data_IF_429433054882
#
_entry.id   IF_429433054882
#
_cell.length_a   1.000
_cell.length_b   1.000
_cell.length_c   1.000
_cell.angle_alpha   90.00
_cell.angle_beta   90.00
_cell.angle_gamma   90.00
#
_symmetry.space_group_name_H-M   'P 1'
#
loop_
_entity.id
_entity.type
_entity.pdbx_description
1 polymer ?
#
# COMPACT_ATOMS: atom_id res chain seq x y z
N UNK A 1 -4.90 0.78 18.14
CA UNK A 1 -6.14 1.84 17.14
C UNK A 1 -6.43 1.33 16.19
N UNK A 2 -6.27 0.98 15.07
CA UNK A 2 -6.78 0.50 14.05
C UNK A 2 -7.24 -1.00 14.34
N UNK A 3 -7.14 -1.55 14.92
CA UNK A 3 -7.97 -2.71 15.91
C UNK A 3 -9.57 -2.71 16.42
N UNK A 4 -9.09 -1.10 17.13
CA UNK A 4 -10.58 -0.69 17.35
C UNK A 4 -11.30 -0.09 16.69
N UNK A 5 -10.74 0.62 15.76
CA UNK A 5 -11.61 1.25 14.49
C UNK A 5 -12.31 0.63 13.89
N UNK A 6 -11.11 -0.61 13.16
CA UNK A 6 -11.72 -1.53 11.95
C UNK A 6 -12.76 -2.18 12.90
N UNK A 7 -12.97 -2.72 14.26
CA UNK A 7 -13.87 -3.44 14.78
C UNK A 7 -15.39 -2.47 14.79
N UNK A 8 -15.42 -1.59 15.05
CA UNK A 8 -16.40 -0.13 14.52
C UNK A 8 -17.22 -0.30 13.48
N UNK A 9 -16.02 -0.90 12.21
CA UNK A 9 -16.37 -0.88 10.55
C UNK A 9 -16.21 0.46 10.11
N UNK A 10 -15.40 1.28 10.71
CA UNK A 10 -15.04 2.63 10.00
C UNK A 10 -14.12 2.82 9.22
N UNK A 11 -14.26 3.18 7.80
CA UNK A 11 -13.21 2.83 6.79
C UNK A 11 -12.36 4.00 6.87
N UNK A 12 -12.68 5.31 6.68
CA UNK A 12 -11.84 6.30 6.30
C UNK A 12 -10.86 6.60 7.41
N UNK A 13 -11.55 6.09 8.69
CA UNK A 13 -11.10 6.86 10.21
C UNK A 13 -9.70 5.49 10.16
N UNK A 14 -9.77 4.01 9.56
CA UNK A 14 -9.48 3.07 9.58
C UNK A 14 -7.76 3.39 8.72
N UNK A 15 -7.71 3.82 7.32
CA UNK A 15 -7.12 3.97 6.34
C UNK A 15 -5.59 5.11 6.98
N UNK A 16 -7.11 6.58 7.60
CA UNK A 16 -5.94 7.37 7.79
C UNK A 16 -5.28 7.01 9.21
N UNK A 17 -5.61 6.35 9.60
CA UNK A 17 -4.53 5.76 10.72
C UNK A 17 -3.29 4.42 10.45
N UNK A 18 -3.33 3.73 9.01
CA UNK A 18 -2.85 3.44 8.96
C UNK A 18 -1.64 4.52 7.77
N UNK A 19 -2.40 4.86 7.39
CA UNK A 19 -1.38 6.54 6.66
C UNK A 19 -0.45 7.18 7.95
N UNK A 20 -1.09 7.66 9.39
CA UNK A 20 -0.88 7.65 10.35
C UNK A 20 0.66 7.24 10.92
N UNK A 21 0.42 5.52 10.88
CA UNK A 21 1.88 4.56 11.08
C UNK A 21 2.71 4.69 10.16
N UNK A 22 2.31 5.06 8.93
CA UNK A 22 3.94 5.27 7.89
C UNK A 22 4.41 6.66 8.47
N UNK A 23 3.64 7.81 8.17
CA UNK A 23 4.06 8.96 8.91
C UNK A 23 4.78 9.11 10.13
N UNK A 24 4.53 8.27 11.03
CA UNK A 24 5.45 8.01 12.61
C UNK A 24 6.42 7.51 11.84
N UNK A 25 6.24 6.27 11.59
CA UNK A 25 7.70 5.36 11.12
C UNK A 25 8.52 5.93 10.08
N UNK A 26 8.44 7.28 9.01
CA UNK A 26 9.06 7.38 8.14
C UNK A 26 9.47 8.99 8.96
N UNK A 27 8.65 9.40 9.86
CA UNK A 27 9.02 10.91 10.63
C UNK A 27 8.66 12.16 9.50
N UNK A 28 7.46 11.89 8.85
CA UNK A 28 7.37 12.77 7.96
C UNK A 28 5.58 12.89 8.07
N UNK A 29 4.94 14.14 7.36
CA UNK A 29 3.75 14.01 7.20
C UNK A 29 3.02 13.24 5.59
N UNK A 30 1.59 13.50 5.17
CA UNK A 30 1.10 12.87 4.11
C UNK A 30 1.41 14.15 3.09
N UNK A 31 1.40 15.37 3.38
CA UNK A 31 1.45 16.25 2.70
C UNK A 31 2.71 16.50 2.47
N UNK A 32 3.88 16.27 3.04
CA UNK A 32 5.39 16.55 2.64
C UNK A 32 5.38 15.48 1.26
N UNK A 33 6.65 15.84 0.44
CA UNK A 33 6.55 14.77 -0.56
C UNK A 33 7.73 13.44 0.08
N UNK A 34 7.14 12.45 -1.06
CA UNK A 34 7.29 10.83 -0.48
C UNK A 34 8.85 10.66 -0.85
N UNK A 35 9.37 11.30 -1.07
CA UNK A 35 11.15 11.49 -1.82
C UNK A 35 11.50 12.05 -0.24
N UNK A 36 10.90 12.18 0.61
CA UNK A 36 11.88 12.55 1.95
C UNK A 36 12.10 11.14 2.84
N UNK A 37 11.46 10.31 2.23
CA UNK A 37 11.91 8.82 2.88
C UNK A 37 13.46 8.55 2.53
N UNK A 38 13.72 9.27 1.67
CA UNK A 38 15.37 8.93 0.96
C UNK A 38 16.30 9.03 2.07
N UNK A 39 17.72 8.54 2.18
CA UNK A 39 18.44 9.21 2.91
C UNK A 39 18.87 10.37 2.00
N UNK A 40 19.73 11.44 2.28
CA UNK A 40 20.18 12.42 2.22
C UNK A 40 18.89 13.83 1.53
N UNK A 41 17.66 13.22 0.93
CA UNK A 41 17.02 14.20 0.53
C UNK A 41 16.52 15.47 2.02
N UNK A 42 16.85 16.58 0.92
CA UNK A 42 16.12 17.80 1.87
C UNK A 42 14.98 18.09 0.78
N UNK A 43 14.28 19.19 1.61
CA UNK A 43 12.81 19.75 1.14
C UNK A 43 13.16 20.46 -0.60
N UNK A 44 14.79 21.32 -0.48
CA UNK A 44 15.02 21.73 -1.47
C UNK A 44 15.28 20.68 -2.98
N UNK A 45 15.69 19.44 -2.44
CA UNK A 45 16.03 18.35 -3.55
C UNK A 45 14.56 17.62 -3.90
N UNK A 46 14.08 17.25 -3.17
CA UNK A 46 12.69 16.82 -3.29
C UNK A 46 11.80 17.68 -4.25
N UNK A 47 12.19 19.25 -4.35
CA UNK A 47 11.24 20.26 -5.18
C UNK A 47 12.21 20.46 -6.39
N UNK A 48 13.45 19.98 -6.83
CA UNK A 48 13.85 20.05 -7.49
C UNK A 48 13.88 18.70 -8.32
N UNK A 49 13.90 17.36 -7.94
CA UNK A 49 13.20 16.09 -8.68
C UNK A 49 11.71 16.64 -9.10
N UNK A 50 11.20 17.16 -8.34
CA UNK A 50 9.54 17.36 -8.76
C UNK A 50 9.11 18.73 -10.07
N UNK A 51 10.61 19.46 -9.81
CA UNK A 51 10.29 20.92 -10.87
C UNK A 51 11.00 20.03 -12.24
N UNK A 52 11.73 18.70 -12.13
CA UNK A 52 12.83 17.78 -13.30
C UNK A 52 11.68 18.61 -14.68
N UNK A 53 12.96 19.15 -15.33
CA UNK A 53 12.26 19.43 -16.73
C UNK A 53 12.26 18.05 -18.06
N UNK A 54 11.02 17.60 -17.99
CA UNK A 54 11.25 16.31 -18.90
C UNK A 54 9.63 15.75 -18.37
N UNK A 55 10.11 14.87 -17.08
CA UNK A 55 9.42 14.19 -16.49
C UNK A 55 9.48 14.82 -14.98
N UNK A 56 8.33 14.98 -14.43
CA UNK A 56 8.14 15.55 -12.56
C UNK A 56 8.59 13.80 -11.92
N UNK A 57 9.01 14.34 -11.01
CA UNK A 57 9.74 12.75 -10.44
C UNK A 57 8.70 13.29 -9.28
N UNK A 58 7.27 12.29 -9.17
CA UNK A 58 6.61 12.65 -7.96
C UNK A 58 6.22 11.30 -6.99
N UNK A 59 7.12 10.41 -7.37
CA UNK A 59 7.33 8.96 -6.53
C UNK A 59 8.25 8.60 -6.19
N UNK A 60 8.41 7.73 -5.55
CA UNK A 60 9.67 6.91 -5.31
C UNK A 60 10.55 6.03 -6.45
N UNK A 61 9.11 5.51 -7.34
CA UNK A 61 9.57 4.47 -8.66
C UNK A 61 9.87 5.23 -9.54
N UNK A 62 9.45 6.59 -9.49
CA UNK A 62 9.99 7.74 -10.65
C UNK A 62 11.51 8.00 -10.81
N UNK A 63 11.78 7.97 -9.74
CA UNK A 63 13.61 8.49 -8.93
C UNK A 63 14.33 7.11 -9.81
N UNK A 64 13.31 5.68 -9.32
CA UNK A 64 14.23 4.29 -9.51
C UNK A 64 14.26 3.51 -10.76
N UNK A 65 13.32 4.24 -11.95
CA UNK A 65 13.31 4.08 -12.90
C UNK A 65 14.16 4.95 -13.97
N UNK A 66 14.87 6.42 -12.99
CA UNK A 66 16.46 7.00 -14.19
C UNK A 66 17.63 6.12 -13.76
N UNK A 67 18.28 6.30 -14.94
CA UNK A 67 19.58 5.68 -15.03
C UNK A 67 20.19 6.66 -13.62
N UNK A 68 21.16 5.94 -13.52
CA UNK A 68 22.50 6.50 -12.44
C UNK A 68 23.06 7.96 -12.58
N UNK A 69 23.22 8.07 -13.96
CA UNK A 69 24.01 8.91 -14.63
C UNK A 69 23.03 10.37 -14.90
N UNK A 70 21.92 10.29 -15.18
CA UNK A 70 20.45 10.82 -14.74
C UNK A 70 20.21 11.66 -12.99
N UNK A 71 20.41 10.41 -12.57
CA UNK A 71 20.24 10.78 -11.36
C UNK A 71 21.42 11.55 -10.54
N UNK A 72 22.56 11.20 -10.63
CA UNK A 72 23.47 11.96 -10.64
C UNK A 72 23.93 13.15 -10.81
N UNK A 73 23.27 13.79 -12.07
CA UNK A 73 23.40 15.20 -12.55
C UNK A 73 22.19 15.71 -11.80
N UNK A 74 20.89 15.42 -11.47
CA UNK A 74 20.11 16.15 -11.29
C UNK A 74 20.10 16.09 -9.39
N UNK A 75 20.44 14.86 -9.07
CA UNK A 75 20.89 15.07 -7.17
C UNK A 75 22.10 15.79 -6.90
N UNK A 76 23.00 15.85 -7.82
CA UNK A 76 24.59 16.55 -7.37
C UNK A 76 25.10 15.85 -5.90
N UNK A 77 24.31 14.18 -5.86
CA UNK A 77 25.17 13.85 -4.77
C UNK A 77 26.78 12.98 -4.79
N UNK A 78 27.09 13.04 -3.55
CA UNK A 78 28.33 11.93 -3.92
C UNK A 78 28.03 10.69 -4.16
N UNK A 79 28.57 9.90 -4.70
CA UNK A 79 28.78 8.68 -4.96
C UNK A 79 28.43 7.60 -3.90
N UNK A 80 28.41 7.92 -2.59
CA UNK A 80 28.24 7.31 -1.38
C UNK A 80 27.24 7.50 -1.42
N UNK A 81 26.55 8.85 -1.16
CA UNK A 81 25.06 9.57 -0.79
C UNK A 81 24.16 8.32 -2.22
N UNK A 82 24.68 8.53 -3.42
CA UNK A 82 23.78 7.43 -4.62
C UNK A 82 23.51 6.07 -3.88
N UNK A 83 24.80 5.18 -3.02
CA UNK A 83 24.99 4.01 -2.73
C UNK A 83 22.98 3.92 -1.75
N UNK A 84 23.97 5.00 -0.77
CA UNK A 84 22.28 4.87 -0.05
C UNK A 84 21.07 4.53 -0.18
N UNK A 85 21.07 5.83 -1.63
CA UNK A 85 19.88 5.83 -2.38
C UNK A 85 19.38 4.43 -2.94
N UNK A 86 19.91 3.82 -3.65
CA UNK A 86 19.89 3.11 -4.16
C UNK A 86 19.74 1.12 -3.18
N UNK A 87 20.50 1.53 -2.21
CA UNK A 87 19.97 0.48 -1.29
C UNK A 87 18.45 0.70 -0.64
N UNK A 88 18.41 1.88 -0.77
CA UNK A 88 16.57 1.82 -0.04
C UNK A 88 15.92 2.14 -1.42
N UNK A 89 16.05 1.99 -2.80
CA UNK A 89 15.62 1.51 -3.45
C UNK A 89 15.08 -0.28 -3.70
N UNK A 90 15.92 -1.02 -3.33
CA UNK A 90 15.88 -2.47 -3.04
C UNK A 90 15.14 -2.54 -1.76
N UNK A 91 15.30 -2.34 -0.64
CA UNK A 91 14.46 -2.16 0.53
C UNK A 91 12.94 -1.75 0.39
N UNK A 92 12.52 -0.75 -0.42
CA UNK A 92 11.36 0.16 -0.80
C UNK A 92 10.19 -1.06 -1.90
N UNK A 93 8.93 -1.15 -1.27
CA UNK A 93 8.03 -2.20 -1.38
C UNK A 93 7.78 -1.76 -3.00
N UNK A 94 8.59 -2.89 -3.78
CA UNK A 94 7.34 -3.48 -4.85
C UNK A 94 6.81 -4.69 -5.14
N UNK A 95 5.35 -4.20 -4.94
CA UNK A 95 4.45 -5.94 -4.49
C UNK A 95 3.62 -5.52 -5.76
N UNK A 96 3.13 -6.96 -5.84
CA UNK A 96 2.15 -7.04 -6.93
C UNK A 96 1.00 -7.42 -6.42
N UNK A 97 -0.05 -7.20 -6.49
CA UNK A 97 -1.54 -7.21 -6.14
C UNK A 97 -2.25 -7.53 -7.15
N UNK A 98 -2.87 -9.27 -7.17
CA UNK A 98 -4.35 -10.10 -7.76
C UNK A 98 -5.23 -10.05 -6.44
N UNK A 99 -6.81 -10.55 -7.27
CA UNK A 99 -7.63 -10.53 -6.38
C UNK A 99 -8.50 -11.82 -7.38
N UNK A 100 -9.23 -12.47 -6.39
CA UNK A 100 -10.38 -13.37 -7.31
C UNK A 100 -11.59 -13.76 -5.83
N UNK A 101 -12.60 -13.22 -6.59
CA UNK A 101 -13.53 -13.14 -5.55
C UNK A 101 -14.18 -15.01 -6.16
N UNK A 102 -14.32 -15.95 -4.87
CA UNK A 102 -14.79 -16.83 -5.10
C UNK A 102 -16.27 -17.54 -4.97
N UNK A 103 -16.48 -17.92 -5.71
CA UNK A 103 -17.90 -17.94 -6.51
C UNK A 103 -18.57 -16.84 -6.85
N UNK A 104 -18.33 -15.64 -7.55
CA UNK A 104 -18.44 -14.57 -7.81
C UNK A 104 -19.50 -14.43 -8.53
N UNK A 105 -20.41 -15.15 -8.91
CA UNK A 105 -21.31 -15.25 -9.77
C UNK A 105 -22.44 -15.92 -9.25
N UNK A 106 -22.91 -16.83 -7.73
CA UNK A 106 -23.63 -16.75 -7.37
C UNK A 106 -23.45 -16.36 -5.83
N UNK A 107 -23.62 -15.19 -5.57
CA UNK A 107 -23.96 -14.87 -4.51
C UNK A 107 -25.10 -14.27 -4.53
N UNK A 108 -25.70 -14.57 -3.39
CA UNK A 108 -26.72 -13.99 -2.50
C UNK A 108 -27.03 -13.19 -1.45
N UNK A 109 -28.24 -12.56 -1.49
CA UNK A 109 -27.99 -11.23 -0.10
C UNK A 109 -27.95 -12.26 1.03
N UNK A 110 -26.99 -11.62 2.07
CA UNK A 110 -26.75 -12.05 3.16
C UNK A 110 -25.35 -13.31 3.00
N UNK A 111 -25.07 -13.87 2.03
CA UNK A 111 -24.34 -15.03 1.59
C UNK A 111 -23.10 -14.39 2.40
N UNK A 112 -21.79 -15.23 2.42
CA UNK A 112 -20.63 -15.06 2.76
C UNK A 112 -19.81 -15.00 1.62
N UNK A 113 -18.99 -13.51 0.91
CA UNK A 113 -18.22 -13.36 -0.29
C UNK A 113 -16.90 -13.61 0.46
N UNK A 114 -16.50 -14.58 -0.22
CA UNK A 114 -14.64 -14.91 -0.05
C UNK A 114 -13.87 -14.17 -1.32
N UNK A 115 -12.94 -13.48 -0.66
CA UNK A 115 -12.61 -12.73 -1.78
C UNK A 115 -10.49 -13.06 -1.26
N UNK A 116 -10.19 -13.83 -2.54
CA UNK A 116 -8.70 -14.27 -2.66
C UNK A 116 -7.56 -13.42 -3.10
N UNK A 117 -6.78 -12.74 -2.21
CA UNK A 117 -6.32 -11.54 -2.59
C UNK A 117 -4.68 -12.64 -2.64
N UNK A 118 -3.31 -12.57 -3.69
CA UNK A 118 -2.27 -13.08 -3.75
C UNK A 118 -1.81 -11.56 -3.75
N UNK A 119 -0.31 -11.85 -2.93
CA UNK A 119 0.26 -10.69 -3.06
C UNK A 119 2.15 -11.20 -3.67
N UNK A 120 2.51 -10.65 -4.32
CA UNK A 120 4.01 -11.12 -4.91
C UNK A 120 5.04 -9.72 -5.22
N UNK A 121 6.19 -10.06 -4.34
CA UNK A 121 6.76 -9.14 -3.78
C UNK A 121 8.22 -9.30 -5.17
N UNK A 122 8.47 -8.37 -6.33
CA UNK A 122 9.25 -8.40 -7.01
C UNK A 122 10.85 -8.17 -6.29
N UNK A 123 10.92 -9.41 -6.62
CA UNK A 123 12.33 -9.97 -5.93
C UNK A 123 13.97 -9.95 -6.80
N UNK A 124 13.66 -8.95 -8.00
CA UNK A 124 15.12 -8.75 -9.18
C UNK A 124 16.00 -8.46 -8.47
N UNK A 125 15.83 -7.35 -8.00
CA UNK A 125 17.62 -7.01 -7.29
C UNK A 125 17.54 -6.81 -5.65
N UNK A 126 16.79 -7.53 -4.77
CA UNK A 126 16.56 -7.94 -3.50
C UNK A 126 17.95 -8.86 -3.07
N UNK A 127 17.86 -8.98 -1.93
CA UNK A 127 18.82 -10.28 -0.97
C UNK A 127 17.63 -10.89 -1.22
N UNK A 128 17.97 -12.30 -0.61
CA UNK A 128 17.10 -13.75 -0.39
C UNK A 128 15.79 -13.22 0.58
N UNK A 129 16.32 -12.23 1.59
CA UNK A 129 15.00 -11.89 2.93
C UNK A 129 15.05 -10.28 2.44
N UNK A 130 13.72 -10.40 2.90
CA UNK A 130 13.33 -8.84 2.65
C UNK A 130 13.83 -7.94 4.72
N UNK A 131 14.91 -7.49 4.35
CA UNK A 131 15.46 -6.72 5.67
C UNK A 131 14.62 -5.68 6.78
N UNK A 132 14.74 -5.72 7.55
CA UNK A 132 14.17 -4.23 8.36
C UNK A 132 13.80 -3.44 7.70
N UNK A 133 12.57 -2.45 7.64
CA UNK A 133 12.28 -1.01 7.23
C UNK A 133 13.31 -0.26 7.55
N UNK A 134 13.76 0.45 6.45
CA UNK A 134 14.64 1.50 6.41
C UNK A 134 14.16 3.10 6.96
N UNK A 135 13.83 3.00 8.33
CA UNK A 135 13.20 4.09 9.14
C UNK A 135 14.59 4.95 9.80
N UNK A 136 15.73 5.88 9.65
CA UNK A 136 16.71 6.40 10.15
C UNK A 136 16.11 6.97 11.03
N UNK A 137 14.62 7.91 11.23
CA UNK A 137 14.02 8.61 12.13
C UNK A 137 13.10 8.03 13.04
N UNK A 138 13.53 6.85 12.91
CA UNK A 138 12.72 5.43 13.87
C UNK A 138 13.65 5.08 15.13
N UNK A 139 13.20 5.33 16.17
CA UNK A 139 13.82 4.88 17.30
C UNK A 139 14.69 3.16 17.45
N UNK A 140 13.81 2.42 16.62
CA UNK A 140 13.95 0.53 16.67
C UNK A 140 13.38 0.21 15.70
N UNK A 141 14.50 -0.92 15.16
CA UNK A 141 14.29 -1.70 14.30
C UNK A 141 12.99 -1.85 14.13
N UNK A 142 12.24 -2.21 12.91
CA UNK A 142 10.80 -2.39 11.96
C UNK A 142 10.65 -3.47 11.36
N UNK A 143 9.75 -4.25 11.48
CA UNK A 143 9.69 -5.23 10.58
C UNK A 143 8.47 -4.48 9.57
N UNK A 144 8.66 -4.64 8.32
CA UNK A 144 7.66 -4.29 7.37
C UNK A 144 6.13 -5.34 7.20
N UNK A 145 4.67 -4.66 7.69
CA UNK A 145 4.22 -4.64 7.65
C UNK A 145 2.71 -4.58 6.59
N UNK A 146 1.74 -5.08 6.29
CA UNK A 146 0.90 -4.72 5.71
C UNK A 146 -0.37 -5.02 6.43
N UNK A 147 -1.46 -4.23 5.89
CA UNK A 147 -3.36 -4.31 6.11
C UNK A 147 -3.65 -4.14 4.77
N UNK A 148 -4.24 -5.80 4.41
CA UNK A 148 -5.28 -5.99 3.35
C UNK A 148 -6.93 -5.21 4.05
N UNK A 149 -7.11 -4.62 3.09
CA UNK A 149 -8.68 -3.71 3.57
C UNK A 149 -9.39 -4.09 2.65
N UNK A 150 -11.36 -4.54 2.76
CA UNK A 150 -11.91 -4.18 1.83
C UNK A 150 -12.93 -3.70 2.84
N UNK A 151 -13.61 -2.29 1.77
CA UNK A 151 -14.29 -1.04 2.25
C UNK A 151 -15.65 -1.37 0.72
N UNK A 152 -16.61 -0.60 1.34
CA UNK A 152 -17.56 0.04 0.67
C UNK A 152 -17.24 1.48 0.76
N UNK A 153 -16.87 2.74 -0.03
CA UNK A 153 -16.80 3.65 -0.04
C UNK A 153 -18.16 4.79 -0.14
N UNK A 154 -18.92 3.97 -0.17
CA UNK A 154 -20.71 4.43 -0.25
C UNK A 154 -21.27 4.71 0.81
N UNK A 155 -20.99 3.79 1.42
CA UNK A 155 -21.37 3.73 3.14
C UNK A 155 -20.22 3.99 4.34
N UNK A 156 -18.78 4.51 3.53
CA UNK A 156 -17.90 4.49 4.45
C UNK A 156 -17.66 3.30 5.20
N UNK A 157 -17.70 2.22 4.89
CA UNK A 157 -17.80 0.99 5.80
C UNK A 157 -16.91 -0.09 5.50
N UNK A 158 -15.79 -0.17 6.45
CA UNK A 158 -14.91 -1.24 6.67
C UNK A 158 -15.27 -2.78 6.73
N UNK A 159 -15.26 -3.63 5.61
CA UNK A 159 -15.70 -4.97 5.64
C UNK A 159 -15.00 -6.13 6.34
N UNK A 160 -13.95 -6.43 5.98
CA UNK A 160 -13.03 -7.10 6.14
C UNK A 160 -11.48 -6.59 6.24
N UNK A 161 -10.53 -6.83 7.53
CA UNK A 161 -9.39 -6.50 7.47
C UNK A 161 -8.55 -7.94 7.88
N UNK A 162 -7.48 -7.93 7.68
CA UNK A 162 -6.37 -8.56 7.50
C UNK A 162 -4.97 -8.03 7.99
N UNK A 163 -3.87 -8.57 8.87
CA UNK A 163 -2.57 -8.02 9.20
C UNK A 163 -1.95 -9.33 7.87
N UNK A 164 -0.78 -8.80 6.99
CA UNK A 164 0.34 -9.69 6.22
C UNK A 164 1.28 -9.28 6.30
N UNK A 165 2.07 -10.20 7.05
CA UNK A 165 3.60 -10.46 6.93
C UNK A 165 3.90 -10.25 5.28
N UNK A 166 4.46 -9.78 4.39
CA UNK A 166 4.96 -10.33 3.07
C UNK A 166 6.72 -10.60 3.01
N UNK A 167 7.39 -11.50 2.60
CA UNK A 167 8.84 -11.64 2.75
C UNK A 167 8.51 -11.63 0.85
N UNK A 168 8.03 -12.90 0.05
CA UNK A 168 8.08 -12.70 -1.11
C UNK A 168 6.57 -13.47 -2.11
N UNK A 169 6.16 -13.91 -1.36
CA UNK A 169 4.78 -13.91 -1.74
C UNK A 169 3.25 -14.37 -0.54
N UNK A 170 2.31 -14.07 -0.72
CA UNK A 170 1.35 -14.25 0.40
C UNK A 170 -0.09 -14.39 -0.87
N UNK A 171 -0.66 -15.24 0.26
CA UNK A 171 -2.06 -15.51 -0.18
C UNK A 171 -2.85 -15.33 1.11
N UNK A 172 -3.84 -14.69 0.57
CA UNK A 172 -4.67 -14.03 1.88
C UNK A 172 -6.15 -14.37 1.45
N UNK A 173 -7.08 -14.94 2.31
CA UNK A 173 -8.61 -14.80 2.18
C UNK A 173 -8.94 -13.56 3.16
N UNK A 174 -10.13 -13.16 2.54
CA UNK A 174 -10.77 -12.12 3.71
C UNK A 174 -12.14 -12.71 2.94
N UNK A 175 -13.05 -12.48 3.92
CA UNK A 175 -14.00 -12.67 4.15
C UNK A 175 -15.05 -11.84 4.77
N UNK A 176 -16.15 -11.45 3.86
CA UNK A 176 -17.01 -10.34 4.40
C UNK A 176 -18.94 -10.59 4.08
N UNK A 177 -19.80 -10.07 4.57
CA UNK A 177 -21.32 -10.93 4.52
C UNK A 177 -21.83 -10.06 3.27
N UNK A 178 -22.23 -10.71 2.45
CA UNK A 178 -22.96 -9.66 1.05
C UNK A 178 -24.01 -9.03 1.90
N UNK A 179 -24.48 -7.28 1.05
CA UNK A 179 -25.30 -6.71 1.70
C UNK A 179 -26.48 -7.47 1.62
N UNK A 180 -28.08 -6.97 2.25
CA UNK A 180 -29.28 -7.71 1.84
C UNK A 180 -30.10 -7.23 0.81
N UNK A 181 -29.28 -6.35 0.02
CA UNK A 181 -30.41 -5.75 -0.81
C UNK A 181 -29.34 -6.22 -2.19
N UNK A 182 -30.26 -6.86 -3.05
CA UNK A 182 -30.04 -7.38 -4.08
C UNK A 182 -29.33 -5.92 -5.47
N UNK A 183 -28.61 -6.43 -6.42
CA UNK A 183 -27.75 -5.74 -7.42
C UNK A 183 -26.72 -5.51 -7.13
N UNK A 184 -25.66 -4.68 -8.70
CA UNK A 184 -24.32 -4.46 -8.40
C UNK A 184 -24.06 -4.15 -7.07
N UNK A 185 -23.24 -4.57 -6.57
CA UNK A 185 -22.40 -3.26 -5.42
C UNK A 185 -20.83 -3.31 -5.44
N UNK A 186 -20.54 -2.36 -5.35
CA UNK A 186 -19.21 -1.92 -5.91
C UNK A 186 -18.13 -1.75 -4.14
N UNK A 187 -16.89 -2.13 -4.35
CA UNK A 187 -16.44 -2.38 -3.12
C UNK A 187 -14.68 -2.16 -3.93
N UNK A 188 -13.68 -1.70 -2.76
CA UNK A 188 -12.28 -1.46 -3.01
C UNK A 188 -11.93 -2.43 -2.24
N UNK A 189 -10.61 -2.64 -2.69
CA UNK A 189 -9.57 -3.53 -2.27
C UNK A 189 -8.44 -2.73 -1.66
N UNK A 190 -7.91 -2.36 -0.45
CA UNK A 190 -7.04 -1.44 0.08
C UNK A 190 -5.88 -2.55 0.49
N UNK A 191 -4.22 -2.33 0.25
CA UNK A 191 -3.02 -2.89 0.33
C UNK A 191 -2.62 -1.99 1.08
N UNK A 192 -2.37 -1.68 2.06
CA UNK A 192 -1.80 -0.47 3.08
C UNK A 192 -0.59 -1.04 3.73
N UNK A 193 0.63 -0.25 3.28
CA UNK A 193 1.81 -0.14 3.84
C UNK A 193 1.85 0.17 5.46
N UNK A 194 2.40 -0.43 6.45
CA UNK A 194 2.76 -0.19 8.12
C UNK A 194 3.62 0.85 7.92
N UNK A 195 4.57 0.98 7.29
CA UNK A 195 6.00 1.74 7.14
C UNK A 195 6.32 2.72 6.25
N UNK A 196 5.57 2.58 5.26
CA UNK A 196 6.20 3.21 3.69
C UNK A 196 4.50 4.12 3.25
N UNK A 197 5.17 5.28 2.64
CA UNK A 197 4.52 6.40 2.49
C UNK A 197 4.50 5.82 0.40
N UNK A 198 4.04 5.84 -0.41
CA UNK A 198 4.01 5.67 -1.77
C UNK A 198 3.60 4.55 -2.58
N UNK A 199 3.48 3.49 -1.48
CA UNK A 199 3.29 2.01 -2.27
C UNK A 199 2.03 1.55 -1.63
N UNK A 200 0.81 2.05 -1.35
CA UNK A 200 -0.12 1.74 -0.90
C UNK A 200 -0.75 1.42 -2.18
N UNK A 201 -1.90 0.63 -2.45
CA UNK A 201 -2.84 0.11 -3.86
C UNK A 201 -4.18 -0.04 -3.23
N UNK A 202 -5.22 0.41 -4.38
CA UNK A 202 -6.14 0.46 -4.35
C UNK A 202 -7.11 -0.54 -5.71
N UNK A 203 -7.94 -1.31 -5.40
CA UNK A 203 -8.32 -1.80 -6.49
C UNK A 203 -10.10 -2.24 -6.27
N UNK A 204 -10.36 -1.75 -7.50
CA UNK A 204 -12.43 -1.68 -7.43
C UNK A 204 -12.18 -3.15 -8.05
N UNK A 205 -13.58 -3.51 -7.06
CA UNK A 205 -14.32 -4.70 -7.45
C UNK A 205 -15.60 -4.89 -7.76
N UNK A 206 -16.29 -5.55 -8.45
CA UNK A 206 -17.84 -5.73 -7.84
C UNK A 206 -18.37 -6.95 -8.02
N UNK A 207 -19.20 -6.59 -7.25
CA UNK A 207 -20.39 -8.46 -7.10
C UNK A 207 -21.40 -8.07 -7.40
N UNK A 208 -22.38 -8.95 -8.10
CA UNK A 208 -23.71 -8.91 -8.01
C UNK A 208 -24.70 -9.92 -7.54
N UNK A 209 -25.32 -9.52 -6.40
CA UNK A 209 -26.20 -9.93 -5.21
C UNK A 209 -27.76 -9.94 -6.01
N UNK A 210 -27.22 -11.58 -5.75
CA UNK A 210 -28.98 -12.10 -6.08
C UNK A 210 -30.19 -11.45 -4.73
N UNK A 211 -31.65 -11.69 -5.20
CA UNK A 211 -32.23 -11.74 -4.56
C UNK A 211 -32.53 -12.61 -3.42
N UNK A 212 -32.21 -12.92 -2.70
CA UNK A 212 -32.82 -13.80 -1.63
C UNK A 212 -34.05 -14.29 -2.13
N UNK A 213 -33.79 -15.37 -2.83
CA UNK A 213 -34.96 -16.54 -3.69
C UNK A 213 -36.41 -16.41 -2.78
N UNK A 214 -37.64 -15.61 -3.34
CA UNK A 214 -38.71 -15.15 -2.87
C UNK A 214 -39.25 -16.86 -3.14
N UNK A 215 -39.67 -17.25 -1.61
CA UNK A 215 -40.48 -18.63 -2.22
C UNK A 215 -41.79 -18.41 -2.90
#
# INVERSE_FOLDING_TARGET
MVDVISSNGWLSLALNTMELSQMVTQGMWDRDSVLLQLPHFTKDLARRCQENEGKPIESIFDLAEMSIDEMRDLLQLSNSQLQDILEFFKRFPNVDMAYEVREGDDISAGDSVTVQVTLERDMTNLPSEVGPVHAPRFPKPKEEGWWLVIGDNSTNQLLAIKRVALQKRARVKLEFSAPAEAGRKEYMIYLMSDSYLGCDQEYEFTIDVKDAGGN
#
